data_IF_699854140434
#
_entry.id   IF_699854140434
#
_cell.length_a   1.000
_cell.length_b   1.000
_cell.length_c   1.000
_cell.angle_alpha   90.00
_cell.angle_beta   90.00
_cell.angle_gamma   90.00
#
_symmetry.space_group_name_H-M   'P 1'
#
loop_
_entity.id
_entity.type
_entity.pdbx_description
1 polymer ?
#
# COMPACT_ATOMS: atom_id res chain seq x y z
N UNK A 1 -16.80 -16.64 13.42
CA UNK A 1 -17.72 -16.01 13.25
C UNK A 1 -18.12 -14.59 12.56
N UNK A 2 -16.54 -14.09 12.23
CA UNK A 2 -16.05 -12.70 11.87
C UNK A 2 -16.17 -12.54 10.34
N UNK A 3 -16.08 -13.82 9.67
CA UNK A 3 -15.81 -13.98 8.06
C UNK A 3 -17.24 -14.04 7.87
N UNK A 4 -18.14 -14.33 8.34
CA UNK A 4 -20.02 -14.26 7.65
C UNK A 4 -20.72 -12.54 7.73
N UNK A 5 -20.04 -11.81 8.82
CA UNK A 5 -20.36 -10.70 8.96
C UNK A 5 -20.17 -9.78 7.59
N UNK A 6 -18.95 -9.84 7.34
CA UNK A 6 -17.95 -8.86 6.50
C UNK A 6 -18.63 -8.97 4.70
N UNK A 7 -19.34 -10.48 4.39
CA UNK A 7 -19.88 -11.12 3.46
C UNK A 7 -21.59 -10.50 2.77
N UNK A 8 -22.02 -10.92 4.59
CA UNK A 8 -23.17 -10.26 4.63
C UNK A 8 -23.30 -8.76 4.61
N UNK A 9 -22.55 -7.99 5.05
CA UNK A 9 -23.47 -6.54 5.01
C UNK A 9 -23.57 -6.22 3.47
N UNK A 10 -24.70 -5.14 3.54
CA UNK A 10 -25.06 -4.61 2.21
C UNK A 10 -24.06 -3.87 1.49
N UNK A 11 -23.83 -3.78 0.45
CA UNK A 11 -22.93 -3.43 -0.35
C UNK A 11 -23.21 -1.79 -0.23
N UNK A 12 -22.51 -0.55 0.09
CA UNK A 12 -22.28 0.68 0.33
C UNK A 12 -22.83 1.17 -0.78
N UNK A 13 -23.99 2.42 -0.48
CA UNK A 13 -24.16 2.88 -2.32
C UNK A 13 -22.76 3.78 -2.14
N UNK A 14 -22.71 3.61 -3.53
CA UNK A 14 -21.83 4.17 -4.44
C UNK A 14 -21.65 4.76 -5.69
N UNK A 15 -20.94 5.63 -5.73
CA UNK A 15 -21.31 7.18 -7.10
C UNK A 15 -20.22 6.25 -8.15
N UNK A 16 -19.14 6.04 -7.97
CA UNK A 16 -17.72 5.71 -9.21
C UNK A 16 -17.48 4.07 -8.78
N UNK A 17 -17.21 3.37 -10.33
CA UNK A 17 -16.39 2.22 -9.31
C UNK A 17 -15.07 2.32 -10.56
N UNK A 18 -13.93 1.99 -9.77
CA UNK A 18 -12.65 2.34 -10.36
C UNK A 18 -12.18 0.45 -10.31
N UNK A 19 -11.11 0.38 -11.69
CA UNK A 19 -10.80 -1.09 -11.84
C UNK A 19 -9.41 -1.16 -10.96
N UNK A 20 -9.41 -2.33 -10.40
CA UNK A 20 -7.94 -2.47 -9.86
C UNK A 20 -6.96 -2.79 -10.80
N UNK A 21 -7.58 -3.58 -11.71
CA UNK A 21 -6.61 -4.44 -13.06
C UNK A 21 -6.79 -2.48 -13.79
N UNK A 22 -5.47 -2.21 -14.05
CA UNK A 22 -5.24 -1.02 -15.27
C UNK A 22 -3.80 -1.11 -15.70
N UNK A 23 -3.46 -0.78 -16.72
CA UNK A 23 -2.07 -0.69 -17.46
C UNK A 23 -1.41 0.73 -16.88
N UNK A 24 -0.20 0.20 -16.50
CA UNK A 24 0.91 0.98 -15.51
C UNK A 24 1.20 2.39 -16.65
N UNK A 25 1.18 3.65 -16.21
CA UNK A 25 1.77 4.60 -17.03
C UNK A 25 2.78 4.65 -17.33
N UNK A 26 2.03 5.08 -19.07
CA UNK A 26 3.53 5.22 -20.34
C UNK A 26 4.61 6.38 -20.04
N UNK A 27 5.57 5.47 -19.96
CA UNK A 27 6.81 6.21 -20.04
C UNK A 27 7.10 7.60 -20.54
N UNK A 28 5.89 8.33 -21.95
CA UNK A 28 6.03 9.76 -21.80
C UNK A 28 4.78 10.53 -20.56
N UNK A 29 4.37 9.66 -20.00
CA UNK A 29 3.62 10.15 -18.86
C UNK A 29 4.31 10.45 -17.17
N UNK A 30 5.42 10.08 -17.28
CA UNK A 30 6.17 9.92 -15.95
C UNK A 30 7.29 11.21 -15.83
N UNK A 31 6.98 12.02 -14.87
CA UNK A 31 8.08 12.94 -14.75
C UNK A 31 9.44 12.55 -14.35
N UNK A 32 10.31 13.35 -14.98
CA UNK A 32 11.56 13.12 -14.28
C UNK A 32 11.92 14.33 -13.32
N UNK A 33 11.33 15.25 -13.17
CA UNK A 33 11.93 15.97 -11.79
C UNK A 33 11.66 15.62 -10.51
N UNK A 34 12.87 15.60 -9.97
CA UNK A 34 13.42 14.85 -9.01
C UNK A 34 13.17 15.91 -7.37
N UNK A 35 12.07 15.95 -6.66
CA UNK A 35 11.92 16.88 -5.42
C UNK A 35 12.09 16.30 -4.16
N UNK A 36 12.62 16.46 -3.61
CA UNK A 36 12.84 15.59 -2.13
C UNK A 36 11.27 16.32 -1.38
N UNK A 37 11.02 15.28 -0.56
CA UNK A 37 9.87 14.75 0.10
C UNK A 37 10.05 15.25 1.87
N UNK A 38 9.94 16.29 2.49
CA UNK A 38 10.30 16.53 3.44
C UNK A 38 9.75 15.60 5.01
N UNK A 39 10.25 14.68 5.69
CA UNK A 39 9.21 13.79 6.30
C UNK A 39 9.09 14.95 7.61
N UNK A 40 9.82 15.12 8.17
CA UNK A 40 10.08 15.37 9.29
C UNK A 40 10.83 14.69 10.60
N UNK A 41 11.14 13.69 10.08
CA UNK A 41 12.12 12.75 10.80
C UNK A 41 13.76 13.40 10.38
N UNK A 42 13.97 14.00 11.60
CA UNK A 42 15.89 14.70 11.14
C UNK A 42 16.77 13.35 10.75
N UNK A 43 16.40 12.18 11.49
CA UNK A 43 17.56 11.11 10.59
C UNK A 43 17.09 10.55 9.10
N UNK A 44 15.79 10.58 8.81
CA UNK A 44 15.41 10.42 7.60
C UNK A 44 15.95 11.43 6.27
N UNK A 45 15.80 12.88 6.86
CA UNK A 45 15.47 13.46 6.21
C UNK A 45 17.22 14.31 5.89
N UNK A 46 18.10 13.79 6.51
CA UNK A 46 19.21 14.00 6.91
C UNK A 46 20.68 13.13 5.83
N UNK A 47 20.10 11.65 6.33
CA UNK A 47 20.70 10.46 5.64
C UNK A 47 20.24 10.04 4.57
N UNK A 48 18.81 9.56 4.04
CA UNK A 48 18.43 9.02 3.39
C UNK A 48 17.01 9.95 2.68
N UNK A 49 17.62 11.43 2.48
CA UNK A 49 16.11 11.86 1.91
C UNK A 49 15.19 11.17 1.25
N UNK A 50 13.50 11.35 1.03
CA UNK A 50 13.10 10.51 0.63
C UNK A 50 12.51 11.74 -0.89
N UNK A 51 12.03 10.98 -1.74
CA UNK A 51 11.69 11.77 -3.13
C UNK A 51 10.52 11.29 -3.41
N UNK A 52 9.71 13.06 -3.34
CA UNK A 52 8.10 13.01 -4.55
C UNK A 52 8.01 11.68 -5.35
N UNK A 53 7.26 10.83 -5.73
CA UNK A 53 7.51 9.94 -6.61
C UNK A 53 8.05 8.85 -6.41
N UNK A 54 8.98 8.49 -5.13
CA UNK A 54 9.60 7.46 -5.37
C UNK A 54 9.61 6.29 -4.33
N UNK A 55 10.00 5.40 -4.33
CA UNK A 55 9.68 4.27 -3.76
C UNK A 55 10.89 4.07 -2.65
N UNK A 56 10.85 3.63 -1.27
CA UNK A 56 11.68 3.51 0.06
C UNK A 56 10.90 1.96 0.79
N UNK A 57 12.00 1.26 0.78
CA UNK A 57 11.75 -0.28 1.59
C UNK A 57 12.37 0.40 3.06
N UNK A 58 10.91 -0.30 3.88
CA UNK A 58 11.86 -0.20 5.36
C UNK A 58 11.89 -1.73 5.74
N UNK A 59 13.20 -2.35 6.19
CA UNK A 59 13.38 -3.49 5.88
C UNK A 59 14.00 -3.40 8.20
N UNK A 60 13.40 -4.73 8.73
CA UNK A 60 13.68 -4.98 9.67
C UNK A 60 12.85 -5.61 10.39
N UNK A 61 13.10 -6.47 11.39
CA UNK A 61 12.98 -7.57 12.12
C UNK A 61 11.35 -7.23 12.93
N UNK A 62 10.31 -7.97 13.66
CA UNK A 62 9.87 -7.49 14.70
C UNK A 62 10.00 -6.82 15.52
N UNK A 63 9.67 -5.52 16.41
CA UNK A 63 10.21 -4.78 17.80
C UNK A 63 10.46 -3.84 17.04
N UNK A 64 11.25 -3.46 16.25
CA UNK A 64 12.36 -2.53 15.59
C UNK A 64 11.85 -1.09 15.04
N UNK A 65 10.60 -1.00 15.75
CA UNK A 65 9.74 0.31 15.63
C UNK A 65 9.16 0.69 14.00
N UNK A 66 9.46 -0.01 12.91
CA UNK A 66 8.94 0.24 11.79
C UNK A 66 7.03 1.11 11.78
N UNK A 67 6.39 0.18 12.82
CA UNK A 67 5.12 0.91 13.04
C UNK A 67 5.14 2.20 13.34
N UNK A 68 6.05 2.28 14.05
CA UNK A 68 5.93 3.45 14.86
C UNK A 68 6.78 4.81 14.16
N UNK A 69 7.97 4.63 12.90
CA UNK A 69 8.01 5.33 12.30
C UNK A 69 7.07 5.44 10.81
N UNK A 70 5.64 4.60 10.54
CA UNK A 70 5.09 4.43 9.95
C UNK A 70 4.27 5.57 10.14
N UNK A 71 3.52 5.35 11.64
CA UNK A 71 2.23 6.64 12.12
C UNK A 71 3.00 7.80 12.10
N UNK A 72 4.59 7.99 12.49
CA UNK A 72 5.16 9.15 12.37
C UNK A 72 4.74 10.18 11.14
N UNK A 73 5.29 9.08 9.97
CA UNK A 73 5.00 9.40 8.95
C UNK A 73 3.69 10.04 8.15
N UNK A 74 2.68 9.49 8.35
CA UNK A 74 1.53 9.44 8.63
C UNK A 74 0.67 10.68 9.25
N UNK A 75 1.41 11.11 10.42
CA UNK A 75 1.08 12.48 11.60
C UNK A 75 1.54 13.43 10.61
N UNK A 76 2.99 13.52 10.13
CA UNK A 76 3.66 14.92 9.39
C UNK A 76 3.26 14.51 8.24
N UNK A 77 2.70 14.22 7.49
CA UNK A 77 2.38 14.34 6.06
C UNK A 77 0.13 14.96 6.40
N UNK A 78 -0.39 14.20 7.02
CA UNK A 78 -1.55 15.02 7.21
C UNK A 78 -1.45 16.69 7.79
N UNK A 79 -0.26 16.32 8.73
CA UNK A 79 -0.56 18.13 9.36
C UNK A 79 0.26 18.75 8.87
N UNK A 80 1.46 18.54 8.03
CA UNK A 80 2.08 19.71 7.38
C UNK A 80 2.25 19.46 6.01
N UNK A 81 1.65 18.74 5.36
CA UNK A 81 1.43 18.91 3.73
C UNK A 81 -0.02 18.58 3.62
N UNK A 82 -0.87 18.65 4.41
CA UNK A 82 -2.26 18.30 4.21
C UNK A 82 -2.56 17.29 3.56
N UNK A 83 -1.80 16.38 3.21
CA UNK A 83 -1.91 14.75 2.19
C UNK A 83 -2.71 14.13 3.23
N UNK A 84 -3.47 12.54 1.94
CA UNK A 84 -3.59 11.50 2.14
C UNK A 84 -2.80 10.80 2.92
N UNK A 85 -3.09 9.51 3.67
CA UNK A 85 -2.50 8.34 3.67
C UNK A 85 -3.00 7.11 3.04
N UNK A 86 -2.55 6.38 2.68
CA UNK A 86 -3.18 5.25 2.70
C UNK A 86 -2.15 3.53 2.87
N UNK A 87 -2.46 3.22 3.62
CA UNK A 87 -2.27 1.76 4.75
C UNK A 87 -2.87 0.72 4.03
N UNK A 88 -1.89 -0.13 3.21
CA UNK A 88 -2.29 -1.39 2.53
C UNK A 88 -1.86 -2.57 3.55
N UNK A 89 -2.72 -3.38 4.74
CA UNK A 89 -1.96 -4.33 5.40
C UNK A 89 -2.06 -5.61 4.24
N UNK A 90 -0.69 -6.17 3.87
CA UNK A 90 -0.91 -7.83 2.91
C UNK A 90 -0.52 -8.67 3.82
N UNK A 91 -2.03 -9.57 4.29
CA UNK A 91 -1.03 -11.10 4.89
C UNK A 91 -1.15 -10.46 6.47
N UNK A 92 -1.55 -9.33 7.19
CA UNK A 92 -0.90 -8.98 8.12
C UNK A 92 -1.77 -9.71 9.18
N UNK A 93 -1.59 -9.61 10.17
CA UNK A 93 -2.12 -10.11 11.42
C UNK A 93 -3.14 -9.66 12.24
N UNK A 94 -4.52 -10.54 12.37
CA UNK A 94 -5.57 -9.14 12.83
C UNK A 94 -5.23 -8.60 13.85
N UNK A 95 -4.48 -8.73 14.85
CA UNK A 95 -3.98 -7.95 16.05
C UNK A 95 -3.45 -6.57 15.93
N UNK A 96 -2.52 -6.86 14.88
CA UNK A 96 -1.67 -5.77 14.40
C UNK A 96 -2.57 -4.58 13.65
N UNK A 97 -3.46 -5.49 12.58
CA UNK A 97 -3.76 -4.22 12.20
C UNK A 97 -5.14 -3.64 12.82
N UNK A 98 -5.61 -4.45 14.35
CA UNK A 98 -6.53 -3.32 15.48
C UNK A 98 -5.94 -2.97 15.85
N UNK A 99 -4.43 -3.29 16.49
CA UNK A 99 -3.94 -2.05 17.45
C UNK A 99 -3.58 -0.92 16.47
N UNK A 100 -2.65 -1.38 15.41
CA UNK A 100 -2.65 0.37 14.30
C UNK A 100 -3.68 1.15 14.18
N UNK A 101 -5.32 0.49 13.81
CA UNK A 101 -6.31 1.11 13.68
C UNK A 101 -6.68 2.00 15.16
N UNK A 102 -6.22 1.40 16.22
CA UNK A 102 -6.58 1.87 17.54
C UNK A 102 -5.16 3.50 17.56
N UNK A 103 -4.38 3.16 17.69
CA UNK A 103 -3.29 3.79 18.07
C UNK A 103 -3.35 4.97 16.83
N UNK A 104 -3.97 5.15 15.62
CA UNK A 104 -4.47 5.91 14.93
C UNK A 104 -5.62 6.57 15.33
N UNK A 105 -6.63 6.25 15.92
CA UNK A 105 -7.90 6.94 15.72
C UNK A 105 -7.59 7.71 17.52
N UNK A 106 -6.52 7.35 18.18
CA UNK A 106 -6.19 8.32 19.43
C UNK A 106 -5.05 8.94 19.32
N UNK A 107 -4.13 8.88 18.01
CA UNK A 107 -3.82 9.64 17.26
C UNK A 107 -4.04 11.49 16.68
N UNK A 108 -5.49 10.44 16.41
CA UNK A 108 -6.82 11.64 15.80
C UNK A 108 -6.33 11.42 14.26
N UNK A 109 -5.58 10.51 13.51
CA UNK A 109 -4.98 11.05 11.98
C UNK A 109 -5.88 10.33 11.05
N UNK A 110 -6.75 9.01 12.12
CA UNK A 110 -7.56 8.61 11.07
C UNK A 110 -8.29 9.05 9.69
N UNK A 111 -8.77 10.18 9.92
CA UNK A 111 -9.46 10.90 9.77
C UNK A 111 -9.01 11.64 7.72
N UNK A 112 -7.65 11.09 8.31
CA UNK A 112 -6.70 11.17 6.94
C UNK A 112 -6.14 10.35 6.19
N UNK A 113 -6.26 8.83 6.56
CA UNK A 113 -5.77 7.61 6.47
C UNK A 113 -6.52 6.77 5.94
N UNK A 114 -6.57 5.82 4.79
CA UNK A 114 -7.56 4.80 3.91
C UNK A 114 -6.70 4.27 4.60
N UNK A 115 -7.41 2.86 5.32
CA UNK A 115 -6.57 1.62 5.95
C UNK A 115 -7.66 0.17 5.16
N UNK A 116 -6.91 -0.44 4.04
CA UNK A 116 -7.05 -1.57 3.08
C UNK A 116 -6.73 -2.60 3.48
N UNK A 117 -7.39 -3.44 4.50
CA UNK A 117 -6.62 -4.76 5.25
C UNK A 117 -7.03 -5.94 4.54
N UNK A 118 -6.23 -6.77 4.01
CA UNK A 118 -6.06 -8.37 3.51
C UNK A 118 -5.53 -9.35 4.46
N UNK A 119 -5.78 -9.32 5.86
CA UNK A 119 -5.34 -10.06 6.75
C UNK A 119 -4.92 -12.01 6.20
N UNK A 120 -4.12 -12.31 7.40
CA UNK A 120 -3.37 -13.65 7.01
C UNK A 120 -4.71 -14.82 6.83
N UNK A 121 -5.74 -14.58 7.26
CA UNK A 121 -6.49 -15.42 7.32
C UNK A 121 -7.66 -15.72 6.14
N UNK A 122 -7.47 -14.54 5.60
CA UNK A 122 -7.87 -14.37 3.71
C UNK A 122 -7.58 -15.40 2.67
N UNK A 123 -8.29 -15.63 2.00
CA UNK A 123 -7.71 -16.53 0.66
C UNK A 123 -6.80 -15.62 0.03
N UNK A 124 -5.55 -17.06 -0.65
CA UNK A 124 -4.73 -16.07 -1.26
C UNK A 124 -5.25 -15.34 -2.59
N UNK A 125 -5.88 -15.36 -3.06
CA UNK A 125 -6.79 -14.65 -3.97
C UNK A 125 -7.00 -13.01 -3.63
N UNK A 126 -7.73 -13.29 -2.19
CA UNK A 126 -8.10 -11.79 -1.47
C UNK A 126 -6.45 -11.32 -1.56
N UNK A 127 -5.48 -11.85 -0.62
CA UNK A 127 -4.44 -11.30 -0.22
C UNK A 127 -3.63 -10.34 -1.57
N UNK A 128 -4.06 -11.08 -2.57
CA UNK A 128 -3.38 -10.70 -4.01
C UNK A 128 -3.48 -9.58 -4.64
N UNK A 129 -4.62 -9.71 -4.24
CA UNK A 129 -5.47 -8.27 -4.54
C UNK A 129 -5.47 -6.87 -3.94
N UNK A 130 -5.38 -7.19 -2.47
CA UNK A 130 -5.29 -6.07 -1.79
C UNK A 130 -4.93 -5.23 -2.03
N UNK A 131 -3.46 -5.32 -2.15
CA UNK A 131 -2.47 -4.28 -2.62
C UNK A 131 -2.54 -3.33 -3.84
N UNK A 132 -3.47 -3.98 -4.71
CA UNK A 132 -3.86 -3.18 -6.52
C UNK A 132 -5.03 -2.56 -5.62
N UNK A 133 -5.63 -3.25 -4.66
CA UNK A 133 -7.08 -1.97 -4.33
C UNK A 133 -6.02 -0.82 -3.43
N UNK A 134 -5.60 -0.62 -2.91
CA UNK A 134 -4.71 -0.25 -1.99
C UNK A 134 -4.27 0.78 -3.05
N UNK A 135 -3.66 0.46 -4.10
CA UNK A 135 -2.72 1.38 -4.84
C UNK A 135 -4.26 2.09 -5.88
N UNK A 136 -5.56 1.50 -6.32
CA UNK A 136 -6.05 2.33 -6.95
C UNK A 136 -6.38 3.35 -5.74
N UNK A 137 -6.76 3.13 -4.57
CA UNK A 137 -7.10 4.19 -3.60
C UNK A 137 -6.35 4.89 -3.96
N UNK A 138 -4.53 4.85 -3.49
CA UNK A 138 -3.98 6.21 -3.64
C UNK A 138 -3.84 6.85 -5.08
N UNK A 139 -3.91 6.17 -5.79
CA UNK A 139 -4.71 6.98 -7.10
C UNK A 139 -5.18 7.61 -7.50
N UNK A 140 -6.21 7.72 -6.90
CA UNK A 140 -7.68 8.35 -7.14
C UNK A 140 -7.32 9.60 -6.08
N UNK A 141 -6.46 9.52 -4.84
CA UNK A 141 -6.64 10.61 -4.53
C UNK A 141 -5.52 11.73 -5.36
N UNK A 142 -4.46 10.84 -5.18
CA UNK A 142 -3.21 11.62 -6.28
C UNK A 142 -4.31 12.29 -7.62
N UNK A 143 -4.95 12.06 -7.79
CA UNK A 143 -5.10 12.57 -9.42
C UNK A 143 -6.74 13.45 -9.07
N UNK A 144 -6.82 13.57 -7.86
CA UNK A 144 -7.38 14.99 -7.26
C UNK A 144 -6.36 15.93 -6.90
N UNK A 145 -4.86 15.86 -7.07
CA UNK A 145 -3.85 16.94 -7.16
C UNK A 145 -3.65 16.68 -5.86
N UNK A 146 -4.01 15.52 -4.60
CA UNK A 146 -3.64 15.43 -3.95
C UNK A 146 -2.23 14.40 -3.28
N UNK A 147 -1.13 15.22 -2.56
CA UNK A 147 0.12 14.56 -2.16
C UNK A 147 -0.48 13.24 -1.26
N UNK A 148 0.19 12.01 -1.66
CA UNK A 148 -0.76 10.78 -0.91
C UNK A 148 0.93 9.87 -0.69
N UNK A 149 0.75 9.24 0.58
CA UNK A 149 1.51 8.63 0.69
C UNK A 149 1.12 6.78 0.78
N UNK A 150 1.56 5.81 0.31
CA UNK A 150 0.97 4.47 0.08
C UNK A 150 1.60 3.91 0.53
N UNK A 151 1.32 3.09 1.89
CA UNK A 151 2.41 2.09 2.76
C UNK A 151 1.83 0.60 2.35
N UNK A 152 2.37 -0.05 1.92
CA UNK A 152 2.29 -1.57 1.61
C UNK A 152 3.04 -2.29 2.69
N UNK A 153 2.50 -2.97 3.69
CA UNK A 153 3.08 -3.80 4.79
C UNK A 153 2.64 -4.98 4.56
N UNK A 154 2.95 -6.26 3.96
CA UNK A 154 4.37 -6.37 3.55
C UNK A 154 4.72 -6.70 2.58
N UNK A 155 5.45 -6.17 1.33
CA UNK A 155 5.41 -6.63 -0.31
C UNK A 155 5.72 -7.93 -0.17
N UNK A 156 6.46 -8.97 0.88
CA UNK A 156 6.85 -10.37 1.25
C UNK A 156 5.42 -11.29 0.74
N UNK A 157 4.34 -11.06 1.34
CA UNK A 157 3.46 -11.63 1.97
C UNK A 157 2.41 -11.53 0.20
N UNK A 158 2.88 -10.39 -0.18
CA UNK A 158 1.94 -10.08 -1.41
C UNK A 158 2.77 -11.06 -2.76
N UNK A 159 4.01 -11.32 -2.99
CA UNK A 159 4.31 -12.15 -3.43
C UNK A 159 4.43 -13.89 -3.16
N UNK A 160 4.11 -14.09 -2.09
CA UNK A 160 3.64 -15.52 -1.14
C UNK A 160 2.25 -16.04 -1.54
N UNK A 161 1.18 -14.90 -1.83
CA UNK A 161 0.30 -14.95 -1.86
C UNK A 161 -0.10 -15.41 -3.71
N UNK A 162 0.82 -14.50 -4.71
CA UNK A 162 0.59 -14.48 -6.06
C UNK A 162 1.61 -16.19 -6.21
N UNK A 163 2.24 -16.63 -5.42
CA UNK A 163 3.05 -17.86 -5.46
C UNK A 163 1.87 -19.18 -5.47
N UNK A 164 1.63 -19.23 -3.85
CA UNK A 164 0.22 -19.52 -3.50
C UNK A 164 -1.27 -19.97 -4.42
N UNK A 165 -1.27 -18.95 -5.57
CA UNK A 165 -2.17 -19.13 -6.25
C UNK A 165 -1.91 -19.32 -7.91
N UNK A 166 -0.44 -19.40 -7.75
CA UNK A 166 0.53 -20.11 -9.01
C UNK A 166 0.08 -21.71 -9.20
N UNK A 167 0.77 -21.85 -7.42
CA UNK A 167 0.57 -23.53 -7.31
C UNK A 167 -0.94 -24.01 -7.42
N UNK A 168 -2.26 -22.81 -7.01
CA UNK A 168 -3.08 -24.05 -6.92
C UNK A 168 -3.97 -24.17 -8.54
N UNK A 169 -3.17 -23.04 -9.21
CA UNK A 169 -3.39 -23.08 -10.92
C UNK A 169 -2.20 -24.37 -11.42
N UNK A 170 -1.74 -24.71 -10.96
CA UNK A 170 -0.88 -25.86 -11.67
C UNK A 170 0.11 -25.43 -12.25
N UNK A 171 0.70 -24.37 -11.97
CA UNK A 171 1.61 -23.72 -12.79
C UNK A 171 2.89 -23.80 -12.34
N UNK A 172 4.43 -24.00 -12.72
CA UNK A 172 5.32 -24.31 -12.68
C UNK A 172 6.01 -22.80 -12.05
N UNK A 173 6.62 -23.45 -10.44
CA UNK A 173 7.58 -21.61 -10.39
C UNK A 173 8.70 -21.46 -11.04
N UNK A 174 9.19 -20.09 -11.07
CA UNK A 174 10.47 -19.96 -11.39
C UNK A 174 11.87 -20.32 -10.72
N UNK A 175 13.08 -20.72 -11.51
CA UNK A 175 14.13 -21.14 -11.12
C UNK A 175 14.30 -20.88 -9.34
N UNK A 176 13.73 -19.57 -8.76
CA UNK A 176 13.47 -19.44 -7.68
C UNK A 176 12.54 -19.32 -6.70
N UNK A 177 11.77 -20.12 -6.91
CA UNK A 177 10.51 -20.26 -6.45
C UNK A 177 9.68 -19.26 -6.30
N UNK A 178 9.52 -18.76 -6.97
CA UNK A 178 8.50 -17.20 -6.88
C UNK A 178 7.87 -18.06 -8.10
N UNK A 179 6.86 -17.11 -8.05
CA UNK A 179 5.29 -17.19 -9.25
C UNK A 179 5.89 -16.57 -10.56
N UNK A 180 5.80 -16.99 -11.63
CA UNK A 180 6.58 -16.50 -12.87
C UNK A 180 6.10 -15.45 -13.72
N UNK A 181 4.86 -14.82 -13.03
CA UNK A 181 4.50 -13.84 -13.35
C UNK A 181 4.93 -12.56 -12.25
N UNK A 182 5.32 -13.07 -11.60
CA UNK A 182 6.26 -11.59 -10.42
C UNK A 182 6.17 -10.84 -10.94
N UNK A 183 7.17 -10.55 -11.63
CA UNK A 183 7.52 -9.20 -12.69
C UNK A 183 6.52 -8.34 -12.78
N UNK A 184 5.49 -8.81 -13.82
CA UNK A 184 4.14 -8.06 -14.21
C UNK A 184 3.32 -7.60 -12.88
N UNK A 185 3.46 -8.66 -12.04
CA UNK A 185 2.40 -7.87 -10.68
C UNK A 185 3.19 -6.81 -10.03
N UNK A 186 4.22 -6.85 -10.06
CA UNK A 186 5.26 -5.89 -9.11
C UNK A 186 5.13 -4.32 -10.26
N UNK A 187 5.26 -4.89 -11.07
CA UNK A 187 5.61 -3.42 -12.33
C UNK A 187 3.83 -2.57 -11.94
N UNK A 188 2.84 -3.35 -11.64
CA UNK A 188 1.83 -2.34 -11.65
C UNK A 188 1.63 -1.77 -10.19
N UNK A 189 2.56 -2.32 -9.34
CA UNK A 189 2.47 -1.81 -8.02
C UNK A 189 3.89 -0.91 -7.96
N UNK A 190 4.46 -0.48 -8.71
CA UNK A 190 6.06 -0.11 -8.68
C UNK A 190 5.78 1.00 -9.10
N UNK A 191 5.15 1.23 -10.42
CA UNK A 191 5.38 2.10 -11.58
C UNK A 191 4.65 3.92 -11.63
N UNK A 192 3.39 3.44 -11.18
CA UNK A 192 2.23 4.53 -11.08
C UNK A 192 2.84 5.64 -10.22
N UNK A 193 3.56 5.86 -9.47
CA UNK A 193 4.37 6.62 -8.99
C UNK A 193 4.22 8.04 -9.17
N UNK A 194 4.67 8.56 -10.48
CA UNK A 194 5.47 9.28 -10.91
C UNK A 194 4.62 9.58 -12.33
N UNK A 195 3.26 9.66 -12.39
CA UNK A 195 3.06 11.01 -13.25
C UNK A 195 2.85 12.02 -13.25
N UNK A 196 3.08 12.71 -14.83
CA UNK A 196 3.34 14.04 -14.54
C UNK A 196 1.85 15.23 -14.37
N UNK A 197 2.36 15.63 -13.61
CA UNK A 197 1.22 16.78 -13.39
C UNK A 197 1.02 17.79 -14.58
N UNK A 198 -0.26 17.79 -15.19
CA UNK A 198 -0.18 18.55 -16.46
C UNK A 198 -0.95 19.29 -15.71
#
# INVERSE_FOLDING_TARGET
GSEMCIRDRPMPEVEEFYPIHHAAPRFDELTTKTEIFETGIKAVDLLEPYIRGGKTGLFGGAGVGKTVLIQELINNLAQEHGGTSVFTGVGERTREGTDLFLEMSESGVIDKTCLVYGQMNEPPGARLRIGLAGLTTAEYFRDRGQDVLLFIDNIFRFSQAGSEVSALLGRMPSAVGYQPTLALSLIHISEPTRLRRI
#
